data_IF_020028399331
#
_entry.id   IF_020028399331
#
_cell.length_a   1.000
_cell.length_b   1.000
_cell.length_c   1.000
_cell.angle_alpha   90.00
_cell.angle_beta   90.00
_cell.angle_gamma   90.00
#
_symmetry.space_group_name_H-M   'P 1'
#
loop_
_entity.id
_entity.type
_entity.pdbx_description
1 polymer ?
#
# COMPACT_ATOMS: atom_id res chain seq x y z
N UNK A 1 -24.09 -41.63 7.47
CA UNK A 1 -22.63 -40.71 7.19
C UNK A 1 -21.86 -40.77 8.17
N UNK A 2 -21.76 -41.29 9.12
CA UNK A 2 -20.74 -41.82 10.20
C UNK A 2 -19.80 -42.61 9.66
N UNK A 3 -20.46 -43.86 9.25
CA UNK A 3 -19.67 -44.88 8.47
C UNK A 3 -18.56 -44.53 7.85
N UNK A 4 -18.87 -43.57 6.63
CA UNK A 4 -17.81 -43.09 5.65
C UNK A 4 -17.20 -42.38 6.57
N UNK A 5 -16.79 -41.43 7.51
CA UNK A 5 -16.37 -40.76 8.01
C UNK A 5 -14.98 -41.62 8.83
N UNK A 6 -15.76 -42.48 9.15
CA UNK A 6 -14.89 -42.98 10.21
C UNK A 6 -14.00 -44.33 9.17
N UNK A 7 -14.48 -44.61 7.42
CA UNK A 7 -13.38 -45.18 6.62
C UNK A 7 -12.69 -43.95 6.09
N UNK A 8 -13.11 -43.03 5.94
CA UNK A 8 -11.77 -41.83 5.54
C UNK A 8 -10.80 -41.78 6.69
N UNK A 9 -11.32 -41.68 7.61
CA UNK A 9 -10.12 -41.43 8.87
C UNK A 9 -9.39 -42.83 9.31
N UNK A 10 -9.69 -43.94 8.83
CA UNK A 10 -9.14 -45.21 8.54
C UNK A 10 -7.80 -45.33 7.36
N UNK A 11 -8.33 -44.79 6.17
CA UNK A 11 -8.07 -44.66 5.34
C UNK A 11 -6.79 -44.03 5.39
N UNK A 12 -7.28 -42.85 5.96
CA UNK A 12 -6.22 -41.78 6.30
C UNK A 12 -4.68 -41.88 7.18
N UNK A 13 -4.87 -42.85 7.98
CA UNK A 13 -4.16 -43.55 9.44
C UNK A 13 -3.27 -44.69 8.25
N UNK A 14 -4.16 -45.38 7.39
CA UNK A 14 -3.65 -46.73 6.98
C UNK A 14 -2.87 -46.49 5.43
N UNK A 15 -2.59 -45.53 5.26
CA UNK A 15 -2.38 -44.91 4.12
C UNK A 15 -0.74 -44.09 4.28
N UNK A 16 0.23 -45.17 4.60
CA UNK A 16 1.33 -44.24 4.42
C UNK A 16 1.45 -43.36 3.52
N UNK A 17 1.10 -41.66 3.36
CA UNK A 17 1.22 -41.14 2.35
C UNK A 17 2.99 -41.44 1.84
N UNK A 18 3.06 -41.65 0.56
CA UNK A 18 3.93 -42.22 -0.36
C UNK A 18 4.98 -40.85 -0.25
N UNK A 19 5.48 -40.15 0.67
CA UNK A 19 6.60 -39.20 0.90
C UNK A 19 7.65 -39.77 -0.08
N UNK A 20 7.89 -39.64 -1.25
CA UNK A 20 9.24 -39.75 -1.69
C UNK A 20 10.17 -39.17 -0.60
N UNK A 21 10.95 -39.17 0.19
CA UNK A 21 11.71 -39.07 1.31
C UNK A 21 12.67 -39.22 1.05
N UNK A 22 13.72 -38.45 0.57
CA UNK A 22 15.42 -38.56 0.72
C UNK A 22 15.90 -39.62 1.78
N UNK A 23 17.26 -39.81 1.44
CA UNK A 23 18.01 -40.56 2.29
C UNK A 23 17.76 -40.71 3.87
N UNK A 24 17.48 -38.75 4.34
CA UNK A 24 17.39 -39.31 5.41
C UNK A 24 15.94 -39.59 6.40
N UNK A 25 15.21 -39.99 5.78
CA UNK A 25 14.10 -40.25 6.07
C UNK A 25 14.12 -42.05 5.95
N UNK A 26 14.54 -42.50 4.83
CA UNK A 26 14.91 -43.75 4.65
C UNK A 26 15.95 -44.18 6.41
N UNK A 27 16.97 -43.18 6.74
CA UNK A 27 17.69 -43.46 7.59
C UNK A 27 17.17 -42.93 8.91
N UNK A 28 16.11 -42.35 8.81
CA UNK A 28 15.38 -42.36 10.13
C UNK A 28 14.18 -43.01 10.58
N UNK A 29 13.66 -43.99 9.39
CA UNK A 29 13.19 -45.12 9.80
C UNK A 29 13.83 -46.57 9.96
N UNK A 30 15.30 -46.57 9.32
CA UNK A 30 16.32 -47.66 9.79
C UNK A 30 16.91 -47.62 10.78
N UNK A 31 17.19 -46.68 11.62
CA UNK A 31 17.49 -46.21 13.11
C UNK A 31 16.41 -46.31 13.96
N UNK A 32 15.62 -46.53 13.56
CA UNK A 32 13.83 -46.39 14.61
C UNK A 32 13.83 -47.55 14.65
N UNK A 33 13.74 -48.57 13.24
CA UNK A 33 13.39 -50.11 13.31
C UNK A 33 14.31 -50.70 14.30
N UNK A 34 16.03 -50.44 13.73
CA UNK A 34 16.85 -51.09 14.57
C UNK A 34 16.68 -51.02 16.27
N UNK A 35 16.15 -49.83 16.83
CA UNK A 35 16.26 -49.36 18.07
C UNK A 35 15.20 -50.33 18.51
N UNK A 36 14.01 -50.44 18.14
CA UNK A 36 12.79 -51.20 18.25
C UNK A 36 13.10 -52.65 18.75
N UNK A 37 13.92 -53.10 17.80
CA UNK A 37 14.71 -54.47 17.58
C UNK A 37 15.28 -55.25 18.86
N UNK A 38 16.27 -53.88 18.79
CA UNK A 38 17.38 -54.03 20.11
C UNK A 38 16.42 -53.80 21.61
N UNK A 39 15.19 -53.21 21.17
CA UNK A 39 14.54 -52.96 22.45
C UNK A 39 13.90 -54.61 22.84
N UNK A 40 13.48 -54.81 22.12
CA UNK A 40 12.97 -56.55 22.31
C UNK A 40 14.21 -57.30 22.16
N UNK A 41 15.04 -57.47 21.72
CA UNK A 41 15.87 -58.59 22.27
C UNK A 41 16.89 -58.56 23.42
N UNK A 42 16.73 -56.82 23.98
CA UNK A 42 17.88 -56.37 24.83
C UNK A 42 17.09 -56.61 26.31
N UNK A 43 15.18 -57.03 26.25
CA UNK A 43 14.76 -57.10 27.30
C UNK A 43 14.63 -56.18 28.34
N UNK A 44 14.92 -54.52 27.63
CA UNK A 44 14.46 -53.59 28.00
C UNK A 44 12.92 -52.83 27.39
N UNK A 45 12.31 -53.65 26.84
CA UNK A 45 11.11 -53.31 26.30
C UNK A 45 10.28 -54.06 27.30
N UNK A 46 8.84 -54.03 27.10
CA UNK A 46 7.58 -54.57 27.58
C UNK A 46 7.27 -55.92 28.43
N UNK A 47 8.76 -56.51 27.94
CA UNK A 47 8.46 -57.99 28.46
C UNK A 47 9.09 -58.24 29.44
N UNK A 48 9.89 -57.20 29.81
CA UNK A 48 10.29 -57.15 31.84
C UNK A 48 9.14 -57.59 32.54
N UNK A 49 8.49 -58.33 33.54
CA UNK A 49 7.60 -58.56 33.85
C UNK A 49 8.84 -58.65 35.59
N UNK A 50 8.88 -57.55 36.37
CA UNK A 50 9.36 -57.63 37.63
C UNK A 50 8.76 -58.34 38.66
N UNK A 51 8.87 -58.76 39.76
CA UNK A 51 8.55 -59.16 40.84
C UNK A 51 7.27 -57.69 41.69
N UNK A 52 6.16 -58.63 41.18
CA UNK A 52 5.49 -57.89 41.39
C UNK A 52 4.67 -57.43 43.21
N UNK A 53 5.37 -56.80 44.09
CA UNK A 53 4.97 -56.19 45.00
C UNK A 53 4.04 -55.32 45.10
N UNK A 54 3.12 -56.18 46.06
CA UNK A 54 1.50 -55.09 46.46
C UNK A 54 1.92 -54.21 47.38
N UNK A 55 1.38 -52.75 47.04
CA UNK A 55 1.52 -51.90 47.37
C UNK A 55 0.48 -51.63 49.03
N UNK A 56 0.59 -50.83 50.01
CA UNK A 56 -0.26 -50.95 50.71
C UNK A 56 -1.75 -49.50 50.85
N UNK A 57 -2.87 -50.25 50.85
CA UNK A 57 -4.10 -49.26 50.60
C UNK A 57 -3.70 -47.93 50.89
N UNK A 58 -3.96 -46.78 50.15
CA UNK A 58 -4.24 -45.52 50.60
C UNK A 58 -5.51 -45.07 50.69
N UNK A 59 -5.44 -44.14 51.85
CA UNK A 59 -6.19 -43.49 52.12
C UNK A 59 -5.97 -42.05 51.96
N UNK A 60 -7.11 -41.45 51.52
CA UNK A 60 -7.39 -40.33 50.88
C UNK A 60 -7.38 -39.14 51.61
N UNK A 61 -7.14 -38.32 51.94
CA UNK A 61 -7.67 -36.76 52.95
C UNK A 61 -8.05 -36.17 51.77
N UNK A 62 -8.92 -35.13 51.87
CA UNK A 62 -9.33 -34.22 51.17
C UNK A 62 -8.48 -32.95 51.22
N UNK A 63 -8.84 -32.43 49.58
CA UNK A 63 -7.44 -31.65 49.26
C UNK A 63 -7.79 -30.17 49.82
N UNK A 64 -6.89 -29.12 50.45
CA UNK A 64 -7.09 -28.05 51.00
C UNK A 64 -7.48 -26.92 50.17
N UNK A 65 -8.45 -25.81 50.47
CA UNK A 65 -8.92 -25.30 49.10
C UNK A 65 -7.59 -24.32 49.13
N UNK A 66 -7.54 -23.48 47.82
CA UNK A 66 -6.36 -23.02 47.13
C UNK A 66 -7.04 -21.84 46.57
N UNK A 67 -6.68 -20.66 47.40
CA UNK A 67 -6.58 -19.23 47.58
C UNK A 67 -6.20 -18.42 46.13
N UNK A 68 -6.79 -18.11 44.96
CA UNK A 68 -5.91 -17.28 43.99
C UNK A 68 -5.44 -16.07 43.96
N UNK A 69 -4.06 -15.47 43.93
CA UNK A 69 -3.62 -14.75 43.89
C UNK A 69 -3.34 -13.67 42.78
N UNK A 70 -4.13 -12.27 42.45
CA UNK A 70 -4.14 -12.17 40.84
C UNK A 70 -2.91 -11.66 40.58
N UNK A 71 -2.72 -12.17 39.09
CA UNK A 71 -1.66 -11.78 38.45
C UNK A 71 -0.97 -10.00 38.43
N UNK A 72 0.08 -9.54 38.97
CA UNK A 72 0.81 -8.17 38.48
C UNK A 72 0.27 -7.42 37.60
N UNK A 73 0.32 -5.97 37.81
CA UNK A 73 0.03 -5.79 36.47
C UNK A 73 0.99 -4.86 35.36
N UNK A 74 0.91 -5.34 34.10
CA UNK A 74 1.80 -5.03 32.92
C UNK A 74 1.82 -3.99 33.07
N UNK A 75 2.87 -3.02 32.58
CA UNK A 75 3.04 -1.32 32.26
C UNK A 75 3.51 -1.58 30.61
N UNK A 76 2.87 -1.05 30.11
CA UNK A 76 3.68 -1.22 28.15
C UNK A 76 4.59 0.61 28.20
N UNK A 77 5.25 1.09 27.99
CA UNK A 77 6.15 1.97 27.27
C UNK A 77 5.78 2.12 26.12
N UNK A 78 4.90 3.84 25.64
CA UNK A 78 5.29 3.90 24.52
C UNK A 78 6.18 4.19 23.36
N UNK A 79 6.54 3.66 22.03
CA UNK A 79 7.78 3.75 21.13
C UNK A 79 7.85 5.00 20.65
N UNK A 80 9.34 5.24 20.62
CA UNK A 80 9.88 6.75 20.67
C UNK A 80 9.48 7.25 18.96
N UNK A 81 9.11 8.44 19.48
CA UNK A 81 8.88 9.00 17.89
C UNK A 81 9.85 9.94 17.90
N UNK A 82 9.66 9.61 16.17
CA UNK A 82 10.45 9.65 15.10
C UNK A 82 10.24 11.31 14.80
N UNK A 83 10.67 12.55 14.59
CA UNK A 83 10.38 13.75 14.18
C UNK A 83 11.49 13.45 12.83
N UNK A 84 10.56 14.17 11.53
CA UNK A 84 10.60 14.61 10.17
C UNK A 84 10.67 15.21 9.61
N UNK A 85 11.29 16.47 9.20
CA UNK A 85 11.06 17.63 9.04
C UNK A 85 10.57 18.05 7.55
N UNK A 86 9.39 18.92 7.59
CA UNK A 86 8.46 18.99 6.22
C UNK A 86 9.51 19.39 5.32
N UNK A 87 9.14 18.95 3.79
CA UNK A 87 9.82 19.72 2.85
C UNK A 87 9.37 21.18 2.48
N UNK A 88 10.72 21.77 2.40
CA UNK A 88 10.61 23.36 2.05
C UNK A 88 10.21 23.69 0.41
N UNK A 89 9.04 24.11 0.03
CA UNK A 89 8.86 24.73 -0.47
C UNK A 89 8.78 25.84 -1.05
N UNK A 90 9.75 25.73 -2.50
CA UNK A 90 10.05 27.56 -2.66
C UNK A 90 9.03 27.82 -3.72
N UNK A 91 8.44 28.80 -3.83
CA UNK A 91 7.53 29.48 -4.97
C UNK A 91 8.37 30.79 -5.31
N UNK A 92 8.42 30.56 -6.89
CA UNK A 92 8.80 31.89 -7.21
C UNK A 92 7.83 32.10 -8.37
N UNK A 93 7.36 33.43 -8.09
CA UNK A 93 6.33 34.06 -8.95
C UNK A 93 6.35 34.14 -10.21
N UNK A 94 6.10 34.26 -11.30
CA UNK A 94 6.64 34.24 -12.58
C UNK A 94 5.59 35.58 -13.15
N UNK A 95 5.95 36.51 -13.66
CA UNK A 95 5.38 37.86 -14.23
C UNK A 95 4.66 37.20 -15.46
N UNK A 96 3.30 37.31 -15.46
CA UNK A 96 2.16 36.93 -16.75
C UNK A 96 2.88 38.39 -17.82
N UNK A 97 2.82 38.30 -18.70
CA UNK A 97 2.75 39.45 -19.79
C UNK A 97 1.55 39.43 -20.34
N UNK A 98 0.36 40.61 -20.18
CA UNK A 98 -1.12 40.32 -21.09
C UNK A 98 -0.41 41.43 -22.31
N UNK A 99 -0.55 40.92 -23.38
CA UNK A 99 -0.30 42.00 -24.42
C UNK A 99 -1.70 43.15 -24.29
N UNK A 100 -0.65 44.34 -24.62
CA UNK A 100 -1.77 45.49 -24.80
C UNK A 100 -2.52 45.95 -26.01
N UNK A 101 -4.16 45.82 -25.28
CA UNK A 101 -4.87 46.16 -26.45
C UNK A 101 -4.64 47.00 -28.28
N UNK A 102 -4.81 46.39 -29.10
CA UNK A 102 -4.60 47.23 -30.32
C UNK A 102 -5.70 48.70 -30.33
N UNK A 103 -5.26 49.22 -30.46
CA UNK A 103 -6.33 50.91 -30.96
C UNK A 103 -6.27 50.44 -32.29
N UNK A 104 -7.59 49.83 -32.84
CA UNK A 104 -8.08 49.84 -34.90
C UNK A 104 -8.90 51.25 -34.48
N UNK A 105 -7.62 52.23 -35.50
CA UNK A 105 -8.37 53.47 -36.06
C UNK A 105 -8.71 53.55 -37.48
N UNK A 106 -10.12 53.33 -37.49
CA UNK A 106 -11.04 53.78 -38.22
C UNK A 106 -10.80 55.27 -39.02
N UNK A 107 -10.65 55.03 -40.32
CA UNK A 107 -10.15 56.30 -41.12
C UNK A 107 -11.50 56.11 -42.22
N UNK A 108 -12.63 57.09 -41.65
CA UNK A 108 -13.55 57.34 -42.60
C UNK A 108 -13.07 57.84 -43.94
N UNK A 109 -13.61 56.71 -44.97
CA UNK A 109 -13.36 57.26 -46.49
C UNK A 109 -14.42 57.67 -46.99
N UNK A 110 -13.97 59.23 -48.15
CA UNK A 110 -15.13 59.81 -49.15
C UNK A 110 -16.22 58.53 -49.88
N UNK A 111 -17.21 58.78 -49.31
CA UNK A 111 -17.88 57.97 -50.74
C UNK A 111 -18.10 58.74 -51.96
N UNK A 112 -17.34 59.70 -52.38
CA UNK A 112 -17.06 60.26 -53.62
C UNK A 112 -15.89 60.52 -53.94
N UNK A 113 -15.02 60.21 -55.15
CA UNK A 113 -13.84 61.01 -55.17
C UNK A 113 -13.63 61.19 -56.46
N UNK A 114 -12.99 63.01 -56.61
CA UNK A 114 -13.69 63.55 -57.64
C UNK A 114 -12.05 62.24 -58.83
N UNK A 115 -12.41 63.12 -60.23
CA UNK A 115 -11.30 62.69 -61.59
C UNK A 115 -10.16 63.13 -61.19
N UNK A 116 -9.06 62.09 -61.14
CA UNK A 116 -7.16 62.76 -60.57
C UNK A 116 -6.83 62.10 -59.01
N UNK A 117 -8.04 62.48 -58.13
CA UNK A 117 -7.79 62.03 -56.97
C UNK A 117 -7.92 60.99 -56.27
N UNK A 118 -7.76 59.38 -56.92
CA UNK A 118 -7.68 58.34 -56.57
C UNK A 118 -6.40 57.59 -57.01
N UNK A 119 -5.66 56.98 -56.07
CA UNK A 119 -4.51 55.94 -56.60
C UNK A 119 -4.60 55.16 -55.28
N UNK A 120 -4.36 53.77 -56.31
CA UNK A 120 -4.22 52.45 -54.95
C UNK A 120 -5.55 52.68 -54.61
N UNK A 121 -6.87 53.03 -54.89
CA UNK A 121 -7.58 52.38 -53.84
C UNK A 121 -8.04 54.04 -52.95
N UNK A 122 -7.39 54.27 -52.25
CA UNK A 122 -7.25 55.38 -51.90
C UNK A 122 -7.50 56.95 -52.63
N UNK A 123 -8.69 57.52 -52.05
CA UNK A 123 -8.81 58.64 -52.50
C UNK A 123 -8.49 59.86 -51.84
N UNK A 124 -7.65 61.07 -52.16
CA UNK A 124 -6.94 62.22 -50.98
C UNK A 124 -7.82 62.91 -51.62
N UNK A 125 -8.20 63.13 -50.51
CA UNK A 125 -8.84 64.60 -49.81
C UNK A 125 -8.15 65.70 -51.21
N UNK A 126 -8.86 66.25 -52.30
CA UNK A 126 -8.02 67.84 -52.25
C UNK A 126 -8.43 68.63 -51.91
N UNK A 127 -7.41 69.72 -51.46
CA UNK A 127 -7.69 70.71 -50.50
C UNK A 127 -8.55 70.99 -49.90
N UNK A 128 -9.37 70.75 -48.64
CA UNK A 128 -10.37 70.98 -48.19
C UNK A 128 -10.37 72.61 -48.27
N UNK A 129 -11.72 72.52 -48.71
CA UNK A 129 -12.23 73.95 -48.67
C UNK A 129 -12.52 74.70 -46.85
N UNK A 130 -11.50 75.01 -46.59
CA UNK A 130 -11.43 75.51 -45.28
C UNK A 130 -12.38 76.85 -45.15
N UNK A 131 -13.63 76.74 -44.79
CA UNK A 131 -13.76 77.85 -44.51
C UNK A 131 -12.89 79.26 -43.95
N UNK A 132 -12.25 79.93 -44.56
CA UNK A 132 -11.26 81.05 -44.18
C UNK A 132 -11.60 81.58 -43.29
N UNK A 133 -10.78 81.76 -42.03
CA UNK A 133 -11.23 82.27 -41.18
C UNK A 133 -11.09 83.82 -41.49
N UNK A 134 -11.87 84.54 -40.87
CA UNK A 134 -11.97 85.81 -40.93
C UNK A 134 -10.79 87.18 -41.13
N UNK A 135 -11.04 87.70 -41.91
CA UNK A 135 -9.69 88.78 -41.84
C UNK A 135 -10.10 90.02 -41.35
N UNK A 136 -9.06 90.06 -39.93
CA UNK A 136 -9.32 90.88 -39.10
C UNK A 136 -7.59 90.23 -37.98
N UNK A 137 -6.28 90.79 -38.33
CA UNK A 137 -5.63 91.45 -37.71
C UNK A 137 -4.43 92.22 -38.75
N UNK A 138 -4.86 93.99 -38.01
CA UNK A 138 -3.56 94.52 -38.79
C UNK A 138 -2.52 94.03 -38.23
N UNK A 139 -1.23 94.94 -38.94
CA UNK A 139 -0.39 95.63 -39.11
C UNK A 139 0.40 95.95 -39.90
#
# INVERSE_FOLDING_TARGET
MKKLIALVLAAAVFAPTLAFAGASTDAALGLGAFAVFNQILGGVGIFHRGPVVAAPPVVYAPPAPAYYAPPPPVYYAPPPRVYVPAPRVIARPYPVYVPAPRHVVVRPQPAFCPPGHARKGWCYGGPAYHPAPHPGWRH
#
